data_IF_955710997567
#
_entry.id   IF_955710997567
#
_cell.length_a   1.000
_cell.length_b   1.000
_cell.length_c   1.000
_cell.angle_alpha   90.00
_cell.angle_beta   90.00
_cell.angle_gamma   90.00
#
_symmetry.space_group_name_H-M   'P 1'
#
loop_
_entity.id
_entity.type
_entity.pdbx_description
1 polymer ?
#
# COMPACT_ATOMS: atom_id res chain seq x y z
N UNK A 1 16.58 -14.68 -5.98
CA UNK A 1 17.68 -14.11 -5.96
C UNK A 1 17.30 -14.40 -4.30
N UNK A 2 18.98 -14.05 -3.89
CA UNK A 2 19.58 -14.28 -2.64
C UNK A 2 19.97 -12.87 -2.10
N UNK A 3 20.09 -12.46 -0.96
CA UNK A 3 20.69 -11.38 -0.52
C UNK A 3 20.78 -11.71 1.19
N UNK A 4 21.91 -10.56 1.63
CA UNK A 4 22.40 -11.05 3.06
C UNK A 4 21.67 -9.84 3.85
N UNK A 5 21.47 -9.90 5.24
CA UNK A 5 20.89 -9.18 6.17
C UNK A 5 21.40 -9.14 7.38
N UNK A 6 21.55 -8.29 8.29
CA UNK A 6 21.99 -8.89 9.53
C UNK A 6 20.91 -8.52 10.02
N UNK A 7 20.59 -9.32 11.22
CA UNK A 7 19.12 -9.23 12.03
C UNK A 7 19.95 -9.64 13.62
N UNK A 8 19.48 -8.67 14.31
CA UNK A 8 19.79 -9.13 15.69
C UNK A 8 19.46 -10.54 16.36
N UNK A 9 20.27 -11.36 16.85
CA UNK A 9 20.31 -12.58 17.56
C UNK A 9 18.68 -12.96 17.94
N UNK A 10 18.07 -11.91 19.00
CA UNK A 10 16.88 -11.81 19.51
C UNK A 10 15.45 -12.26 18.16
N UNK A 11 15.83 -11.34 17.44
CA UNK A 11 14.21 -10.83 16.42
C UNK A 11 14.85 -12.52 15.16
N UNK A 12 16.12 -12.99 15.29
CA UNK A 12 15.81 -14.60 14.66
C UNK A 12 15.26 -15.41 15.81
N UNK A 13 15.33 -15.75 17.20
CA UNK A 13 14.80 -16.48 18.14
C UNK A 13 13.06 -16.38 18.21
N UNK A 14 13.12 -14.70 17.85
CA UNK A 14 11.14 -14.63 17.92
C UNK A 14 10.44 -15.38 16.52
N UNK A 15 11.75 -15.11 15.64
CA UNK A 15 11.26 -14.83 14.36
C UNK A 15 11.23 -16.94 14.20
N UNK A 16 11.81 -17.74 15.22
CA UNK A 16 11.98 -19.24 14.86
C UNK A 16 10.95 -19.71 15.61
N UNK A 17 10.55 -19.02 16.92
CA UNK A 17 9.35 -19.17 17.92
C UNK A 17 8.37 -19.12 17.06
N UNK A 18 7.92 -18.15 16.31
CA UNK A 18 6.53 -17.83 15.52
C UNK A 18 6.46 -18.54 14.27
N UNK A 19 7.44 -19.34 13.73
CA UNK A 19 7.44 -20.02 12.64
C UNK A 19 6.96 -21.50 13.02
N UNK A 20 7.52 -21.71 14.25
CA UNK A 20 7.19 -22.97 14.87
C UNK A 20 5.31 -22.89 15.26
N UNK A 21 5.11 -21.89 16.01
CA UNK A 21 3.86 -21.47 16.30
C UNK A 21 2.49 -22.19 15.04
N UNK A 22 3.30 -21.17 14.07
CA UNK A 22 2.51 -21.03 12.79
C UNK A 22 3.04 -22.57 11.80
N UNK A 23 3.09 -22.98 12.16
CA UNK A 23 3.72 -24.56 11.16
C UNK A 23 4.33 -23.84 10.08
N UNK A 24 4.99 -22.78 9.83
CA UNK A 24 5.60 -22.18 8.45
C UNK A 24 7.19 -22.21 8.90
N UNK A 25 7.60 -22.13 7.70
CA UNK A 25 9.44 -22.00 7.71
C UNK A 25 9.77 -20.33 8.06
N UNK A 26 10.45 -19.90 8.64
CA UNK A 26 11.60 -18.66 9.03
C UNK A 26 11.23 -17.75 7.55
N UNK A 27 11.87 -18.60 6.54
CA UNK A 27 12.15 -17.96 5.27
C UNK A 27 10.65 -17.71 4.92
N UNK A 28 9.46 -18.25 4.82
CA UNK A 28 8.46 -18.28 4.44
C UNK A 28 7.48 -16.33 5.50
N UNK A 29 7.89 -16.28 7.06
CA UNK A 29 7.54 -14.93 7.40
C UNK A 29 7.92 -14.14 6.89
N UNK A 30 9.54 -14.03 6.64
CA UNK A 30 10.22 -13.54 6.21
C UNK A 30 9.93 -12.66 4.80
N UNK A 31 9.33 -13.70 3.94
CA UNK A 31 8.38 -12.84 2.84
C UNK A 31 7.13 -12.28 3.11
N UNK A 32 6.51 -12.92 3.87
CA UNK A 32 4.87 -12.13 3.86
C UNK A 32 5.43 -10.65 5.23
N UNK A 33 6.27 -10.58 5.64
CA UNK A 33 6.85 -9.47 6.06
C UNK A 33 6.99 -8.46 5.29
N UNK A 34 7.71 -8.97 3.97
CA UNK A 34 8.18 -7.91 3.13
C UNK A 34 7.42 -7.56 2.09
N UNK A 35 6.20 -8.41 1.43
CA UNK A 35 4.98 -8.12 1.04
C UNK A 35 3.86 -7.50 1.50
N UNK A 36 3.80 -7.26 2.68
CA UNK A 36 3.10 -6.70 3.89
C UNK A 36 4.06 -5.51 4.19
N UNK A 37 4.90 -4.85 4.17
CA UNK A 37 5.73 -3.53 4.46
C UNK A 37 5.84 -2.97 2.73
N UNK A 38 5.63 -3.79 1.70
CA UNK A 38 5.61 -3.19 0.60
C UNK A 38 4.05 -2.34 0.23
N UNK A 39 3.52 -3.48 0.93
CA UNK A 39 2.03 -2.87 0.70
C UNK A 39 0.97 -1.62 1.30
N UNK A 40 2.17 -1.95 2.50
CA UNK A 40 1.96 -0.03 3.21
C UNK A 40 2.72 0.85 2.76
N UNK A 41 4.16 0.23 2.20
CA UNK A 41 4.75 1.47 1.66
C UNK A 41 4.36 1.91 0.27
N UNK A 42 3.53 1.13 -0.56
CA UNK A 42 3.27 1.48 -1.77
C UNK A 42 2.37 2.53 -1.58
N UNK A 43 1.54 2.96 -0.50
CA UNK A 43 0.40 3.84 -0.30
C UNK A 43 -0.98 3.46 -1.07
N UNK A 44 -1.51 2.07 -0.79
CA UNK A 44 -3.00 2.18 -1.28
C UNK A 44 -3.59 3.33 -1.81
N UNK A 45 -3.49 4.35 -1.63
CA UNK A 45 -4.09 5.69 -1.68
C UNK A 45 -3.64 6.08 -3.60
N UNK A 46 -2.71 5.32 -4.22
CA UNK A 46 -2.36 6.07 -5.82
C UNK A 46 -3.49 4.50 -6.07
N UNK A 47 -3.79 3.18 -5.64
CA UNK A 47 -4.11 2.66 -6.63
C UNK A 47 -5.78 2.65 -6.60
N UNK A 48 -6.31 3.29 -5.24
CA UNK A 48 -7.64 3.55 -4.79
C UNK A 48 -8.14 5.02 -4.97
N UNK A 49 -7.25 6.02 -5.30
CA UNK A 49 -7.58 7.37 -5.49
C UNK A 49 -7.98 7.77 -7.18
N UNK A 50 -8.21 6.48 -7.82
CA UNK A 50 -8.49 6.14 -9.04
C UNK A 50 -10.03 6.63 -9.15
N UNK A 51 -10.54 7.43 -9.51
CA UNK A 51 -12.19 7.00 -9.23
C UNK A 51 -12.63 7.89 -7.76
N UNK A 52 -11.84 7.69 -6.85
CA UNK A 52 -12.41 8.43 -5.18
C UNK A 52 -13.55 9.10 -5.53
N UNK A 53 -13.91 10.01 -6.62
CA UNK A 53 -14.59 11.11 -6.57
C UNK A 53 -15.65 10.81 -7.83
N UNK A 54 -16.06 9.90 -8.42
CA UNK A 54 -16.47 9.34 -9.50
C UNK A 54 -17.99 9.25 -9.19
N UNK A 55 -18.53 9.10 -7.84
CA UNK A 55 -19.68 9.03 -7.67
C UNK A 55 -20.45 9.78 -6.51
N UNK A 56 -19.58 10.91 -6.15
CA UNK A 56 -19.74 11.69 -5.35
C UNK A 56 -20.21 13.35 -5.89
N UNK A 57 -21.80 13.29 -5.55
CA UNK A 57 -23.30 14.27 -6.09
C UNK A 57 -22.64 15.79 -5.49
N UNK A 58 -21.93 15.53 -3.53
CA UNK A 58 -21.94 16.77 -3.10
C UNK A 58 -20.51 17.94 -4.13
N UNK A 59 -19.82 17.20 -4.73
CA UNK A 59 -18.72 17.78 -5.45
C UNK A 59 -19.46 17.93 -6.93
N UNK A 60 -20.20 19.06 -7.46
CA UNK A 60 -20.27 19.44 -8.70
C UNK A 60 -19.57 18.92 -9.77
N UNK A 61 -20.32 19.42 -11.18
CA UNK A 61 -19.63 18.60 -12.26
C UNK A 61 -18.30 19.36 -12.76
N UNK A 62 -16.87 18.78 -12.44
CA UNK A 62 -15.77 19.54 -13.01
C UNK A 62 -15.89 19.68 -14.61
N UNK A 63 -16.44 18.88 -15.57
CA UNK A 63 -16.33 19.91 -16.70
C UNK A 63 -17.36 21.04 -17.21
N UNK A 64 -18.07 21.15 -16.27
CA UNK A 64 -19.43 22.00 -16.39
C UNK A 64 -18.92 22.88 -16.17
N UNK A 65 -17.83 22.98 -14.87
CA UNK A 65 -16.99 23.94 -13.78
C UNK A 65 -16.30 24.34 -15.14
N UNK A 66 -15.23 23.78 -15.83
CA UNK A 66 -13.92 24.40 -16.29
C UNK A 66 -14.72 24.74 -17.48
N UNK A 67 -16.16 24.61 -18.05
CA UNK A 67 -16.93 25.39 -19.48
C UNK A 67 -17.27 26.36 -19.11
N UNK A 68 -17.43 26.85 -17.83
CA UNK A 68 -17.80 28.39 -17.55
C UNK A 68 -16.68 29.35 -17.30
N UNK A 69 -15.42 28.60 -16.61
CA UNK A 69 -14.44 29.65 -16.60
C UNK A 69 -13.92 30.22 -17.82
N UNK A 70 -14.12 28.67 -18.98
CA UNK A 70 -13.11 28.89 -20.38
C UNK A 70 -14.43 30.25 -20.86
N UNK A 71 -15.54 29.89 -20.87
CA UNK A 71 -16.60 30.36 -22.03
C UNK A 71 -16.62 31.93 -21.10
N UNK A 72 -16.11 32.51 -20.04
CA UNK A 72 -15.71 33.72 -19.43
C UNK A 72 -14.51 34.21 -20.38
N UNK A 73 -14.95 34.92 -21.76
CA UNK A 73 -14.24 35.84 -22.43
C UNK A 73 -15.05 37.11 -22.22
N UNK A 74 -14.38 37.94 -22.01
CA UNK A 74 -14.80 39.33 -22.14
C UNK A 74 -14.81 39.45 -23.06
#
# INVERSE_FOLDING_TARGET
MRFLADIPDSDIEWLDALALDQGVSRAELVRRAVASFRADASGDAIDNAFGIWKGRDDIGDGLKYQQRLRGKRE
#
